data_IF_167441352149
#
_entry.id   IF_167441352149
#
_cell.length_a   1.000
_cell.length_b   1.000
_cell.length_c   1.000
_cell.angle_alpha   90.00
_cell.angle_beta   90.00
_cell.angle_gamma   90.00
#
_symmetry.space_group_name_H-M   'P 1'
#
loop_
_entity.id
_entity.type
_entity.pdbx_description
1 polymer ?
#
# COMPACT_ATOMS: atom_id res chain seq x y z
N UNK A 1 15.54 -5.08 -13.68
CA UNK A 1 14.57 -5.58 -13.55
C UNK A 1 14.92 -5.04 -11.85
N UNK A 2 14.26 -4.79 -11.24
CA UNK A 2 14.13 -4.76 -9.76
C UNK A 2 14.43 -5.71 -8.41
N UNK A 3 15.43 -5.75 -7.92
CA UNK A 3 15.80 -7.06 -6.61
C UNK A 3 14.17 -7.40 -5.90
N UNK A 4 13.51 -6.74 -6.02
CA UNK A 4 12.42 -7.25 -5.30
C UNK A 4 11.23 -7.83 -6.79
N UNK A 5 11.23 -7.17 -7.40
CA UNK A 5 10.79 -8.38 -8.49
C UNK A 5 11.31 -9.40 -9.33
N UNK A 6 12.52 -9.38 -9.63
CA UNK A 6 13.90 -10.87 -9.92
C UNK A 6 13.08 -11.59 -8.54
N UNK A 7 13.09 -11.43 -7.16
CA UNK A 7 12.57 -12.44 -6.18
C UNK A 7 11.65 -13.29 -6.44
N UNK A 8 10.87 -12.04 -6.50
CA UNK A 8 8.94 -12.46 -6.90
C UNK A 8 8.92 -13.57 -7.72
N UNK A 9 9.80 -12.96 -9.14
CA UNK A 9 9.68 -13.89 -10.04
C UNK A 9 10.35 -15.62 -9.87
N UNK A 10 11.36 -15.68 -9.04
CA UNK A 10 12.24 -16.69 -8.69
C UNK A 10 11.45 -17.11 -8.12
N UNK A 11 10.38 -16.78 -6.77
CA UNK A 11 9.85 -17.90 -6.02
C UNK A 11 8.26 -17.93 -7.00
N UNK A 12 7.50 -17.49 -7.76
CA UNK A 12 6.56 -17.72 -8.35
C UNK A 12 7.15 -19.11 -9.64
N UNK A 13 7.82 -18.65 -10.43
CA UNK A 13 8.81 -19.79 -11.24
C UNK A 13 8.96 -21.31 -10.77
N UNK A 14 9.13 -21.24 -9.44
CA UNK A 14 9.61 -22.26 -8.24
C UNK A 14 8.07 -22.87 -8.02
N UNK A 15 6.66 -22.14 -7.67
CA UNK A 15 5.68 -22.80 -7.26
C UNK A 15 4.83 -22.91 -8.40
N UNK A 16 5.04 -22.00 -9.07
CA UNK A 16 3.44 -21.79 -10.28
C UNK A 16 4.76 -21.62 -11.86
N UNK A 17 5.05 -22.59 -11.75
CA UNK A 17 6.01 -21.76 -13.72
C UNK A 17 4.59 -21.12 -15.09
N UNK A 18 3.40 -22.34 -14.31
CA UNK A 18 2.66 -21.65 -15.66
C UNK A 18 1.90 -20.51 -15.76
N UNK A 19 1.94 -19.96 -14.06
CA UNK A 19 1.28 -18.85 -13.76
C UNK A 19 2.50 -17.91 -13.93
N UNK A 20 3.70 -17.87 -14.13
CA UNK A 20 4.48 -17.18 -14.32
C UNK A 20 4.72 -16.82 -15.78
N UNK A 21 4.31 -17.63 -16.98
CA UNK A 21 5.01 -17.69 -17.98
C UNK A 21 3.78 -17.06 -18.57
N UNK A 22 2.70 -16.82 -17.60
CA UNK A 22 1.44 -15.74 -18.06
C UNK A 22 1.39 -14.51 -17.89
N UNK A 23 2.96 -14.04 -17.38
CA UNK A 23 2.93 -12.65 -16.87
C UNK A 23 3.34 -11.92 -17.80
N UNK A 24 3.29 -10.79 -18.46
CA UNK A 24 3.43 -9.69 -19.35
C UNK A 24 5.13 -9.34 -18.73
N UNK A 25 5.48 -8.28 -19.39
CA UNK A 25 7.01 -7.89 -19.46
C UNK A 25 6.39 -6.76 -18.59
N UNK A 26 5.93 -6.08 -18.84
CA UNK A 26 5.05 -5.63 -17.40
C UNK A 26 5.09 -6.38 -16.02
N UNK A 27 4.03 -7.02 -16.08
CA UNK A 27 3.84 -7.68 -14.89
C UNK A 27 5.21 -8.42 -14.23
N UNK A 28 6.12 -9.00 -15.30
CA UNK A 28 7.01 -9.39 -14.50
C UNK A 28 8.64 -8.39 -14.20
N UNK A 29 8.13 -7.20 -14.34
CA UNK A 29 8.87 -6.06 -13.73
C UNK A 29 7.89 -5.46 -12.59
N UNK A 30 6.90 -5.84 -12.46
CA UNK A 30 6.20 -4.92 -11.11
C UNK A 30 6.54 -5.83 -9.70
N UNK A 31 6.66 -5.01 -9.01
CA UNK A 31 6.77 -5.55 -7.51
C UNK A 31 6.00 -4.81 -6.31
N UNK A 32 5.53 -4.42 -5.20
CA UNK A 32 5.49 -4.53 -4.04
C UNK A 32 6.69 -3.56 -3.55
N UNK A 33 6.71 -1.83 -3.31
CA UNK A 33 8.60 -1.39 -3.14
C UNK A 33 8.17 -1.57 -1.80
N UNK A 34 9.47 -1.83 -1.28
CA UNK A 34 10.12 -1.55 0.42
C UNK A 34 10.71 -0.02 0.22
N UNK A 35 10.53 0.31 1.80
CA UNK A 35 11.26 1.33 1.95
C UNK A 35 10.55 2.27 2.83
N UNK A 36 9.98 3.61 2.79
CA UNK A 36 8.68 4.56 3.05
C UNK A 36 7.59 3.92 3.31
N UNK A 37 7.25 2.79 2.76
CA UNK A 37 6.11 2.21 2.89
C UNK A 37 5.69 1.28 3.98
N UNK A 38 6.92 0.03 4.65
CA UNK A 38 7.64 -0.59 5.47
C UNK A 38 7.88 0.60 7.07
N UNK A 39 8.74 1.48 6.39
CA UNK A 39 8.44 2.23 7.70
C UNK A 39 7.74 2.91 7.99
N UNK A 40 6.95 3.19 7.45
CA UNK A 40 5.36 3.80 7.69
C UNK A 40 4.28 2.71 8.35
N UNK A 41 4.37 1.70 7.79
CA UNK A 41 3.75 0.43 8.81
C UNK A 41 4.49 0.13 10.22
N UNK A 42 5.74 0.30 9.96
CA UNK A 42 6.36 -0.32 11.49
C UNK A 42 5.85 0.88 12.54
N UNK A 43 5.68 2.19 11.77
CA UNK A 43 5.32 3.48 12.75
C UNK A 43 4.48 3.74 12.90
N UNK A 44 3.18 2.52 12.75
CA UNK A 44 2.07 2.54 13.41
C UNK A 44 1.48 2.38 14.68
N UNK A 45 2.51 1.69 15.20
CA UNK A 45 2.30 1.76 16.86
C UNK A 45 2.77 2.59 17.54
N UNK A 46 3.43 3.43 17.43
CA UNK A 46 4.33 4.92 17.46
C UNK A 46 3.30 5.58 18.47
N UNK A 47 3.72 6.02 19.68
CA UNK A 47 2.52 6.92 20.22
C UNK A 47 2.70 8.32 19.28
N UNK A 48 3.48 8.99 18.87
CA UNK A 48 3.58 10.07 17.65
C UNK A 48 4.18 9.74 16.73
N UNK A 49 2.66 9.37 15.42
CA UNK A 49 3.38 8.91 13.91
C UNK A 49 3.87 10.21 13.06
N UNK A 50 4.65 10.19 12.57
CA UNK A 50 5.09 11.39 11.64
C UNK A 50 5.60 10.99 10.68
N UNK A 51 5.05 9.66 10.21
CA UNK A 51 5.03 9.05 8.65
C UNK A 51 3.76 8.88 7.99
N UNK A 52 3.02 9.10 8.59
CA UNK A 52 1.38 9.26 7.57
C UNK A 52 1.32 10.80 6.91
N UNK A 53 1.72 10.66 5.78
CA UNK A 53 1.57 11.96 4.59
C UNK A 53 -0.10 12.34 5.01
N UNK A 54 -0.92 12.09 5.65
CA UNK A 54 -2.20 12.81 5.45
C UNK A 54 -2.58 13.44 6.49
N UNK A 55 -3.40 14.52 6.98
CA UNK A 55 -3.63 15.12 8.14
C UNK A 55 -4.33 15.20 9.13
N UNK A 56 -4.05 14.38 10.14
CA UNK A 56 -4.70 13.88 11.51
C UNK A 56 -4.50 14.97 12.89
N UNK A 57 -5.52 14.67 13.43
CA UNK A 57 -5.61 15.47 14.78
C UNK A 57 -5.73 14.44 15.79
N UNK A 58 -6.25 14.72 17.09
CA UNK A 58 -6.90 13.79 18.43
C UNK A 58 -7.81 12.77 18.32
N UNK A 59 -8.71 13.27 17.16
CA UNK A 59 -9.98 12.31 16.80
C UNK A 59 -9.40 11.44 15.56
N UNK A 60 -8.20 11.80 15.15
CA UNK A 60 -7.90 10.99 13.55
C UNK A 60 -7.70 12.19 12.39
N UNK A 61 -8.23 10.78 11.34
CA UNK A 61 -7.98 11.91 10.15
C UNK A 61 -8.89 13.01 10.27
N UNK A 62 -7.98 13.99 9.36
CA UNK A 62 -8.89 15.47 9.43
C UNK A 62 -9.50 15.14 7.78
N UNK A 63 -10.75 15.77 7.56
CA UNK A 63 -11.48 16.01 6.41
C UNK A 63 -12.61 17.11 6.36
N UNK A 64 -12.93 17.52 5.15
CA UNK A 64 -13.80 18.62 4.64
C UNK A 64 -15.38 17.95 4.84
N UNK A 65 -16.40 17.97 5.74
CA UNK A 65 -17.80 18.01 5.67
C UNK A 65 -18.61 17.73 4.46
N UNK A 66 -18.16 18.83 3.50
CA UNK A 66 -18.71 18.76 2.26
C UNK A 66 -18.81 17.34 1.60
N UNK A 67 -16.97 16.90 1.74
CA UNK A 67 -16.97 15.54 1.13
C UNK A 67 -17.61 14.41 1.38
N UNK A 68 -17.32 14.50 2.74
CA UNK A 68 -17.74 13.33 3.35
C UNK A 68 -18.96 13.43 3.08
N UNK A 69 -19.91 14.09 3.49
CA UNK A 69 -20.99 14.26 3.01
C UNK A 69 -21.62 13.55 1.56
N UNK A 70 -20.74 13.66 0.43
CA UNK A 70 -20.70 12.48 -0.68
C UNK A 70 -20.73 10.73 -0.53
N UNK A 71 -20.16 10.45 -0.03
CA UNK A 71 -19.97 8.96 0.56
C UNK A 71 -21.00 8.70 1.81
N UNK A 72 -22.50 8.60 2.00
CA UNK A 72 -23.40 8.17 2.46
C UNK A 72 -22.70 6.63 3.61
N UNK A 73 -22.39 5.89 2.62
CA UNK A 73 -22.04 4.19 3.04
C UNK A 73 -20.90 4.35 3.66
N UNK A 74 -19.96 5.17 3.88
CA UNK A 74 -18.29 4.97 4.16
C UNK A 74 -18.00 5.52 5.47
N UNK A 75 -17.36 5.09 6.36
CA UNK A 75 -16.76 5.52 7.07
C UNK A 75 -15.58 6.73 6.95
N UNK A 76 -15.50 7.51 7.66
CA UNK A 76 -14.25 8.33 7.29
C UNK A 76 -13.13 7.78 7.22
N UNK A 77 -12.70 7.07 7.77
CA UNK A 77 -11.35 5.85 7.81
C UNK A 77 -11.52 5.14 6.53
N UNK A 78 -12.64 5.15 5.66
CA UNK A 78 -13.00 4.49 4.83
C UNK A 78 -12.12 5.22 3.71
N UNK A 79 -12.77 6.39 3.55
CA UNK A 79 -12.84 7.59 2.61
C UNK A 79 -11.39 8.46 2.39
N UNK A 80 -10.98 8.47 3.75
CA UNK A 80 -9.57 9.71 3.78
C UNK A 80 -8.53 8.78 4.49
#
# INVERSE_FOLDING_TARGET
MNPLAQNLNEQLKQSNPEIFSMLSDLGQNMFYPKGILSQSAEAKSTKYNATIGMATNDKGKMYANALNQMFNELSPDDIF
#
